data_IF_720061827688
#
_entry.id   IF_720061827688
#
_cell.length_a   1.000
_cell.length_b   1.000
_cell.length_c   1.000
_cell.angle_alpha   90.00
_cell.angle_beta   90.00
_cell.angle_gamma   90.00
#
_symmetry.space_group_name_H-M   'P 1'
#
loop_
_entity.id
_entity.type
_entity.pdbx_description
1 polymer ?
#
# COMPACT_ATOMS: atom_id res chain seq x y z
N UNK A 1 1.70 7.66 -21.58
CA UNK A 1 1.91 7.43 -20.09
C UNK A 1 3.41 7.64 -20.28
N UNK A 2 4.35 7.05 -20.72
CA UNK A 2 5.44 6.60 -21.05
C UNK A 2 6.91 7.29 -21.04
N UNK A 3 6.10 9.01 -21.40
CA UNK A 3 6.98 9.82 -21.34
C UNK A 3 6.76 11.13 -20.38
N UNK A 4 5.79 10.63 -19.32
CA UNK A 4 5.13 11.04 -17.79
C UNK A 4 6.95 10.64 -17.11
N UNK A 5 7.19 11.93 -16.02
CA UNK A 5 8.31 11.86 -15.25
C UNK A 5 7.37 11.13 -13.57
N UNK A 6 6.56 11.09 -13.32
CA UNK A 6 5.87 10.51 -12.25
C UNK A 6 5.11 9.37 -12.37
N UNK A 7 5.00 8.52 -13.55
CA UNK A 7 4.86 7.33 -14.21
C UNK A 7 6.46 6.79 -14.05
N UNK A 8 7.09 7.49 -14.86
CA UNK A 8 8.88 6.90 -14.46
C UNK A 8 9.45 6.92 -13.32
N UNK A 9 9.09 7.54 -12.12
CA UNK A 9 9.35 7.88 -10.61
C UNK A 9 9.44 5.88 -10.46
N UNK A 10 7.45 5.75 -10.28
CA UNK A 10 7.31 4.37 -9.57
C UNK A 10 7.16 3.32 -10.53
N UNK A 11 7.28 3.46 -12.23
CA UNK A 11 7.52 2.20 -12.68
C UNK A 11 8.26 0.96 -12.39
N UNK A 12 9.66 1.39 -12.04
CA UNK A 12 10.36 -0.09 -11.24
C UNK A 12 10.05 -0.64 -9.99
N UNK A 13 9.18 0.02 -9.45
CA UNK A 13 8.49 -0.72 -8.23
C UNK A 13 7.28 -1.43 -8.61
N UNK A 14 6.63 -1.84 -9.35
CA UNK A 14 5.29 -1.87 -10.33
C UNK A 14 5.43 -2.88 -10.47
N UNK A 15 4.89 -3.75 -10.01
CA UNK A 15 4.97 -5.66 -10.86
C UNK A 15 4.33 -5.65 -12.20
N UNK A 16 4.18 -4.66 -13.45
CA UNK A 16 4.12 -4.83 -14.32
C UNK A 16 5.09 -4.37 -15.10
N UNK A 17 4.97 -4.79 -16.42
CA UNK A 17 5.83 -4.81 -17.86
C UNK A 17 5.34 -3.38 -18.67
N UNK A 18 5.71 -2.65 -18.82
CA UNK A 18 5.34 -1.30 -20.26
C UNK A 18 5.85 -2.19 -21.45
N UNK A 19 4.64 -2.12 -22.66
CA UNK A 19 5.49 -2.18 -23.49
C UNK A 19 4.64 -1.51 -24.66
N UNK A 20 5.23 -0.08 -25.13
CA UNK A 20 4.72 1.36 -25.58
C UNK A 20 3.22 0.18 -26.54
N UNK A 21 2.41 0.96 -26.57
CA UNK A 21 2.01 1.77 -25.87
C UNK A 21 0.48 1.44 -24.85
N UNK A 22 1.08 -0.12 -23.97
CA UNK A 22 0.29 -0.22 -22.83
C UNK A 22 1.14 -0.93 -21.91
N UNK A 23 0.19 -1.48 -20.37
CA UNK A 23 1.11 -1.83 -19.22
C UNK A 23 0.31 -3.67 -19.85
N UNK A 24 1.13 -4.48 -19.30
CA UNK A 24 0.32 -5.89 -19.06
C UNK A 24 1.56 -6.66 -18.06
N UNK A 25 1.06 -7.70 -17.84
CA UNK A 25 1.20 -9.40 -17.23
C UNK A 25 2.02 -9.50 -17.93
N UNK A 26 3.24 -10.50 -17.49
CA UNK A 26 3.56 -11.65 -18.18
C UNK A 26 2.80 -12.47 -18.90
N UNK A 27 2.87 -13.31 -19.56
CA UNK A 27 1.45 -13.99 -19.86
C UNK A 27 1.40 -15.50 -19.11
N UNK A 28 2.44 -15.98 -18.67
CA UNK A 28 2.45 -17.17 -17.75
C UNK A 28 1.52 -16.36 -15.96
N UNK A 29 1.92 -15.02 -15.86
CA UNK A 29 1.04 -14.62 -14.39
C UNK A 29 0.04 -14.32 -14.99
N UNK A 30 -0.72 -13.60 -15.94
CA UNK A 30 -1.75 -13.95 -16.25
C UNK A 30 -2.63 -15.14 -16.57
N UNK A 31 -2.18 -16.71 -16.95
CA UNK A 31 -2.59 -17.84 -16.81
C UNK A 31 -2.66 -17.92 -15.02
N UNK A 32 -1.44 -18.00 -14.38
CA UNK A 32 -1.75 -18.12 -13.07
C UNK A 32 -2.77 -17.71 -12.17
N UNK A 33 -3.02 -16.13 -12.99
CA UNK A 33 -3.75 -15.90 -12.16
C UNK A 33 -5.55 -16.13 -12.63
N UNK A 34 -5.62 -16.47 -13.67
CA UNK A 34 -6.68 -16.80 -14.08
C UNK A 34 -7.36 -18.14 -13.19
N UNK A 35 -6.63 -19.28 -12.83
CA UNK A 35 -6.15 -20.30 -12.62
C UNK A 35 -6.86 -20.02 -11.02
N UNK A 36 -6.08 -19.16 -9.75
CA UNK A 36 -6.99 -18.66 -8.78
C UNK A 36 -8.59 -19.13 -8.48
N UNK A 37 -8.99 -19.18 -9.39
CA UNK A 37 -10.74 -19.54 -9.54
C UNK A 37 -10.90 -20.54 -9.88
N UNK A 38 -10.31 -21.76 -9.97
CA UNK A 38 -10.26 -23.15 -10.55
C UNK A 38 -9.80 -23.87 -9.21
N UNK A 39 -9.66 -23.81 -7.96
CA UNK A 39 -9.70 -24.35 -6.64
C UNK A 39 -8.32 -24.99 -6.80
N UNK A 40 -7.42 -24.56 -7.13
CA UNK A 40 -5.97 -25.42 -7.31
C UNK A 40 -4.91 -24.94 -6.19
N UNK A 41 -5.69 -23.80 -5.40
CA UNK A 41 -4.42 -23.28 -4.24
C UNK A 41 -6.16 -23.53 -3.03
N UNK A 42 -6.25 -24.11 -2.02
CA UNK A 42 -6.80 -24.68 -0.98
C UNK A 42 -6.18 -24.81 0.57
N UNK A 43 -5.27 -24.01 1.03
CA UNK A 43 -4.29 -24.06 1.80
C UNK A 43 -2.85 -23.04 1.92
N UNK A 44 -2.69 -22.30 3.09
CA UNK A 44 -1.50 -21.57 2.95
C UNK A 44 -0.18 -22.34 2.42
N UNK A 45 -0.04 -23.50 2.16
CA UNK A 45 1.45 -23.82 1.85
C UNK A 45 0.81 -24.20 0.63
N UNK A 46 -0.42 -24.25 -0.42
CA UNK A 46 -0.26 -24.14 -1.75
C UNK A 46 -0.28 -22.21 -2.71
N UNK A 47 -1.01 -21.44 -1.59
CA UNK A 47 -1.10 -19.93 -2.01
C UNK A 47 0.66 -20.03 -1.93
N UNK A 48 1.10 -20.21 -1.08
CA UNK A 48 2.98 -19.69 -0.90
C UNK A 48 3.31 -20.38 -2.12
N UNK A 49 3.14 -21.72 -2.22
CA UNK A 49 3.93 -22.43 -3.59
C UNK A 49 3.47 -21.42 -4.99
N UNK A 50 2.22 -20.91 -5.08
CA UNK A 50 1.18 -20.10 -5.91
C UNK A 50 2.15 -18.42 -5.90
N UNK A 51 2.52 -18.36 -4.93
CA UNK A 51 3.04 -16.71 -4.87
C UNK A 51 4.47 -16.88 -5.54
N UNK A 52 5.18 -18.36 -5.32
CA UNK A 52 6.93 -18.10 -5.71
C UNK A 52 6.52 -18.43 -7.24
N UNK A 53 5.32 -19.21 -7.76
CA UNK A 53 5.40 -19.21 -9.30
C UNK A 53 5.32 -18.13 -9.78
N UNK A 54 4.44 -17.26 -9.10
CA UNK A 54 3.95 -15.66 -9.70
C UNK A 54 5.42 -14.93 -9.55
N UNK A 55 6.25 -14.79 -8.85
CA UNK A 55 7.65 -14.14 -8.50
C UNK A 55 8.49 -14.60 -8.94
N UNK A 56 8.54 -16.02 -9.88
CA UNK A 56 9.58 -16.61 -10.77
C UNK A 56 9.19 -15.89 -12.07
N UNK A 57 7.51 -16.05 -12.34
CA UNK A 57 7.02 -15.54 -13.55
C UNK A 57 7.55 -13.66 -14.16
N UNK A 58 7.79 -13.43 -12.63
CA UNK A 58 8.03 -11.99 -12.74
C UNK A 58 9.72 -11.64 -12.73
N UNK A 59 10.66 -12.64 -12.51
CA UNK A 59 11.61 -12.28 -12.26
C UNK A 59 12.08 -11.82 -10.85
N UNK A 60 11.48 -12.04 -10.22
CA UNK A 60 11.47 -11.62 -8.63
C UNK A 60 12.29 -12.88 -7.73
N UNK A 61 12.59 -14.22 -8.77
CA UNK A 61 13.30 -14.94 -8.06
C UNK A 61 14.86 -14.22 -7.38
N UNK A 62 15.56 -13.40 -7.71
CA UNK A 62 16.90 -13.04 -6.71
C UNK A 62 16.67 -12.63 -5.45
N UNK A 63 15.07 -12.02 -5.57
CA UNK A 63 14.88 -11.25 -4.25
C UNK A 63 14.26 -12.12 -3.64
N UNK A 64 14.94 -12.35 -2.42
CA UNK A 64 14.26 -13.63 -1.63
C UNK A 64 13.35 -12.49 -0.50
N UNK A 65 12.15 -13.27 -0.24
CA UNK A 65 11.58 -13.15 0.57
C UNK A 65 11.71 -13.31 2.46
N UNK A 66 11.18 -12.59 3.18
CA UNK A 66 11.93 -13.17 4.73
C UNK A 66 11.82 -14.93 4.94
N UNK A 67 12.41 -15.36 5.38
CA UNK A 67 12.67 -16.86 5.56
C UNK A 67 11.93 -17.48 5.97
N UNK A 68 11.28 -17.17 7.06
CA UNK A 68 9.67 -18.10 7.40
C UNK A 68 8.53 -17.65 7.51
N UNK A 69 8.14 -16.60 5.52
CA UNK A 69 6.96 -16.67 4.93
C UNK A 69 6.41 -17.63 4.78
N UNK A 70 6.88 -18.62 4.07
CA UNK A 70 6.18 -19.91 3.97
C UNK A 70 5.67 -20.48 4.81
N UNK A 71 6.24 -20.38 6.23
CA UNK A 71 5.76 -21.39 7.38
C UNK A 71 4.12 -20.39 7.98
N UNK A 72 4.73 -19.28 7.65
CA UNK A 72 3.97 -17.50 8.18
C UNK A 72 2.31 -18.06 7.70
N UNK A 73 2.23 -18.49 5.84
CA UNK A 73 0.69 -18.47 5.37
C UNK A 73 0.56 -19.79 5.85
N UNK A 74 1.34 -20.89 6.09
CA UNK A 74 0.80 -22.07 6.40
C UNK A 74 -0.11 -21.97 7.43
N UNK A 75 0.68 -21.69 8.63
CA UNK A 75 0.50 -21.47 9.87
C UNK A 75 -0.96 -20.71 10.08
N UNK A 76 -1.27 -19.76 9.46
CA UNK A 76 -2.49 -18.71 9.23
C UNK A 76 -3.19 -19.36 8.56
N UNK A 77 -3.11 -19.79 7.12
CA UNK A 77 -4.41 -20.94 6.55
C UNK A 77 -4.46 -21.98 6.67
N UNK A 78 -3.69 -22.61 7.25
CA UNK A 78 -4.19 -23.98 7.57
C UNK A 78 -4.38 -24.67 9.35
N UNK A 79 -3.50 -23.63 10.17
CA UNK A 79 -3.54 -23.82 11.40
C UNK A 79 -4.33 -23.18 12.44
N UNK A 80 -4.88 -21.77 12.33
CA UNK A 80 -5.33 -21.03 12.51
C UNK A 80 -6.54 -20.37 12.84
N UNK A 81 -6.97 -20.07 11.51
CA UNK A 81 -8.16 -19.63 10.37
C UNK A 81 -9.36 -21.20 10.75
N UNK A 82 -10.37 -20.78 10.99
CA UNK A 82 -11.46 -21.84 11.03
C UNK A 82 -11.69 -22.47 9.85
N UNK A 83 -11.88 -24.06 9.68
CA UNK A 83 -12.08 -24.51 8.07
C UNK A 83 -13.10 -23.74 7.15
N UNK A 84 -14.21 -22.98 7.87
CA UNK A 84 -15.32 -22.52 7.52
C UNK A 84 -14.78 -21.10 6.41
N UNK A 85 -13.83 -20.42 7.06
CA UNK A 85 -13.39 -18.97 7.38
C UNK A 85 -12.87 -19.42 5.67
N UNK A 86 -11.46 -19.89 6.45
CA UNK A 86 -10.48 -20.85 5.04
C UNK A 86 -10.88 -21.46 3.87
N UNK A 87 -12.35 -21.86 3.48
CA UNK A 87 -12.94 -22.16 2.54
C UNK A 87 -13.36 -20.88 1.76
N UNK A 88 -14.40 -20.34 2.33
CA UNK A 88 -14.61 -18.74 1.98
C UNK A 88 -13.68 -18.28 1.52
N UNK A 89 -12.36 -18.16 1.77
CA UNK A 89 -10.99 -17.26 1.54
C UNK A 89 -11.10 -17.86 -0.01
N UNK A 90 -10.62 -18.83 0.13
CA UNK A 90 -10.01 -20.12 -1.03
C UNK A 90 -10.51 -20.10 -1.92
N UNK A 91 -12.23 -20.64 -1.65
CA UNK A 91 -13.52 -20.13 -3.28
C UNK A 91 -13.89 -19.17 -3.15
N UNK A 92 -13.87 -17.94 -2.99
CA UNK A 92 -14.48 -16.40 -2.94
C UNK A 92 -13.28 -15.23 -2.97
N UNK A 93 -13.01 -15.19 -1.97
CA UNK A 93 -11.76 -13.54 -2.02
C UNK A 93 -10.49 -14.05 -2.55
N UNK A 94 -9.87 -15.10 -2.52
CA UNK A 94 -8.82 -15.02 -3.72
C UNK A 94 -8.77 -15.30 -4.69
N UNK A 95 -10.36 -15.72 -5.54
CA UNK A 95 -10.44 -15.79 -6.73
C UNK A 95 -10.83 -14.26 -7.27
N UNK A 96 -11.57 -13.38 -6.51
CA UNK A 96 -11.82 -12.19 -6.66
C UNK A 96 -10.40 -11.02 -6.79
N UNK A 97 -9.73 -11.37 -5.50
CA UNK A 97 -8.51 -10.73 -5.94
C UNK A 97 -7.49 -11.15 -7.27
N UNK A 98 -7.80 -12.06 -7.32
CA UNK A 98 -6.74 -13.03 -9.09
C UNK A 98 -7.78 -11.78 -10.38
N UNK A 99 -9.19 -12.13 -10.32
CA UNK A 99 -9.86 -10.84 -10.79
C UNK A 99 -8.96 -9.56 -10.98
N UNK A 100 -9.13 -8.96 -9.58
CA UNK A 100 -8.61 -7.64 -9.35
C UNK A 100 -7.70 -7.43 -9.86
N UNK A 101 -6.53 -7.89 -10.17
CA UNK A 101 -5.36 -8.16 -10.31
C UNK A 101 -5.02 -8.17 -12.18
N UNK A 102 -6.14 -9.25 -12.58
CA UNK A 102 -5.96 -9.17 -13.99
C UNK A 102 -6.50 -8.02 -14.49
N UNK A 103 -6.93 -6.99 -13.83
CA UNK A 103 -7.40 -5.57 -14.13
C UNK A 103 -6.42 -4.70 -13.64
N UNK A 104 -5.15 -4.72 -12.91
CA UNK A 104 -4.20 -3.73 -12.47
C UNK A 104 -3.69 -2.97 -13.81
N UNK A 105 -3.07 -3.77 -15.08
CA UNK A 105 -2.65 -2.65 -15.94
C UNK A 105 -3.51 -2.17 -16.30
N UNK A 106 -4.90 -2.45 -16.72
CA UNK A 106 -5.88 -1.08 -16.80
C UNK A 106 -6.62 0.01 -16.15
N UNK A 107 -6.33 -0.66 -15.09
CA UNK A 107 -6.51 0.07 -13.82
C UNK A 107 -5.36 1.73 -13.60
N UNK A 108 -4.35 1.07 -13.98
CA UNK A 108 -3.31 2.19 -14.14
C UNK A 108 -2.91 2.58 -15.09
N UNK A 109 -3.49 2.30 -16.23
CA UNK A 109 -3.63 2.99 -17.66
C UNK A 109 -4.49 4.29 -17.24
N UNK A 110 -5.97 3.66 -17.05
CA UNK A 110 -7.12 4.68 -16.48
C UNK A 110 -6.77 5.96 -15.47
N UNK A 111 -5.65 5.73 -14.68
CA UNK A 111 -5.57 6.20 -13.56
C UNK A 111 -4.64 7.42 -14.29
N UNK A 112 -3.81 7.33 -14.98
CA UNK A 112 -2.80 7.97 -15.65
C UNK A 112 -3.24 8.69 -16.75
N UNK A 113 -4.71 8.47 -17.18
CA UNK A 113 -5.44 9.37 -18.38
C UNK A 113 -5.76 10.61 -17.68
N UNK A 114 -6.10 10.40 -16.54
CA UNK A 114 -7.12 10.96 -15.51
C UNK A 114 -6.28 11.79 -14.45
N UNK A 115 -5.05 11.66 -14.42
CA UNK A 115 -4.58 12.15 -13.60
C UNK A 115 -3.90 13.37 -13.39
N UNK A 116 -4.09 14.63 -14.27
CA UNK A 116 -3.50 15.61 -14.38
C UNK A 116 -4.75 16.20 -14.18
N UNK A 117 -4.79 17.39 -12.86
CA UNK A 117 -5.50 18.04 -11.96
C UNK A 117 -5.35 19.85 -12.74
N UNK A 118 -5.79 20.43 -13.76
CA UNK A 118 -5.57 21.92 -14.26
C UNK A 118 -6.39 22.61 -13.25
N UNK A 119 -5.63 23.46 -12.40
CA UNK A 119 -5.61 24.55 -11.58
C UNK A 119 -5.54 25.56 -12.12
N UNK A 120 -6.50 26.44 -11.92
CA UNK A 120 -6.69 27.65 -12.35
C UNK A 120 -6.18 28.58 -13.71
N UNK A 121 -6.82 28.51 -15.05
CA UNK A 121 -7.19 29.33 -16.06
C UNK A 121 -5.79 29.70 -16.55
N UNK A 122 -4.07 29.52 -16.24
CA UNK A 122 -3.11 30.07 -16.34
C UNK A 122 -2.32 29.08 -17.16
N UNK A 123 -2.64 27.31 -16.68
CA UNK A 123 -1.98 26.36 -17.61
C UNK A 123 -1.09 25.59 -16.74
N UNK A 124 -1.43 25.92 -15.26
CA UNK A 124 -0.55 24.87 -14.40
C UNK A 124 -1.18 23.84 -14.03
N UNK A 125 -0.53 22.92 -14.42
CA UNK A 125 -0.76 20.86 -14.65
C UNK A 125 -0.54 20.75 -13.33
N UNK A 126 -1.26 20.48 -12.36
CA UNK A 126 -0.73 19.78 -11.22
C UNK A 126 -0.62 18.06 -11.43
N UNK A 127 0.46 17.64 -11.28
CA UNK A 127 0.49 16.08 -11.49
C UNK A 127 0.15 15.54 -10.29
N UNK A 128 -1.19 14.52 -10.17
CA UNK A 128 -1.50 13.73 -9.09
C UNK A 128 -1.43 12.70 -9.02
N UNK A 129 -0.83 11.93 -10.44
CA UNK A 129 -0.83 10.70 -10.73
C UNK A 129 0.33 9.64 -9.56
N UNK A 130 0.29 8.49 -9.67
CA UNK A 130 1.16 7.71 -8.67
C UNK A 130 2.47 7.96 -9.13
N UNK A 131 3.37 8.15 -7.97
CA UNK A 131 4.76 8.40 -8.48
C UNK A 131 5.33 8.46 -6.74
N UNK A 132 6.72 8.70 -6.78
CA UNK A 132 7.15 8.55 -5.62
C UNK A 132 7.38 10.38 -5.47
N UNK A 133 7.05 10.59 -3.86
CA UNK A 133 7.22 11.26 -3.13
C UNK A 133 8.42 11.23 -2.16
N UNK A 134 9.48 11.60 -3.01
CA UNK A 134 10.80 11.55 -2.12
C UNK A 134 11.10 12.94 -1.21
N UNK A 135 11.98 12.73 -0.70
CA UNK A 135 12.30 13.78 0.40
C UNK A 135 12.69 15.01 -0.30
N UNK A 136 11.85 16.18 0.23
CA UNK A 136 12.32 17.03 -0.12
C UNK A 136 11.16 17.48 -1.10
N UNK A 137 9.94 16.70 -1.88
CA UNK A 137 9.54 16.93 -2.70
C UNK A 137 8.24 16.56 -2.55
N UNK A 138 7.36 18.04 -2.39
CA UNK A 138 5.88 18.30 -1.86
C UNK A 138 5.08 17.41 -2.98
N UNK A 139 3.47 17.26 -2.60
CA UNK A 139 2.85 16.27 -4.08
C UNK A 139 1.88 15.80 -3.09
N UNK A 140 0.97 15.60 -3.87
CA UNK A 140 -0.58 14.79 -3.64
C UNK A 140 -0.26 13.94 -4.70
N UNK A 141 -0.85 12.28 -4.61
CA UNK A 141 -1.49 11.50 -5.39
C UNK A 141 -3.08 11.08 -4.95
N UNK A 142 -3.72 10.69 -6.15
CA UNK A 142 -5.02 10.74 -5.95
C UNK A 142 -5.47 9.29 -6.80
N UNK A 143 -5.79 8.53 -5.93
CA UNK A 143 -5.94 7.00 -6.02
C UNK A 143 -7.04 6.68 -5.87
N UNK A 144 -7.92 6.34 -6.78
CA UNK A 144 -9.50 5.74 -6.31
C UNK A 144 -8.89 4.31 -5.14
N UNK A 145 -10.20 3.73 -4.48
CA UNK A 145 -9.80 2.70 -3.72
C UNK A 145 -9.80 1.31 -4.62
N UNK A 146 -10.08 1.39 -5.57
CA UNK A 146 -10.49 0.18 -6.88
C UNK A 146 -8.41 0.15 -7.01
N UNK A 147 -7.90 0.99 -7.16
CA UNK A 147 -6.15 1.03 -7.75
C UNK A 147 -5.93 0.45 -6.68
N UNK A 148 -5.92 0.98 -4.84
CA UNK A 148 -5.20 0.84 -3.40
C UNK A 148 -5.61 -0.79 -3.34
N UNK A 149 -6.52 -0.82 -3.51
CA UNK A 149 -7.13 -2.79 -3.35
C UNK A 149 -6.50 -3.04 -4.23
N UNK A 150 -5.96 -3.08 -5.35
CA UNK A 150 -5.85 -3.96 -6.51
C UNK A 150 -3.64 -3.96 -5.92
N UNK A 151 -2.98 -2.80 -5.61
CA UNK A 151 -2.22 -2.53 -5.11
C UNK A 151 -1.56 -3.45 -3.89
N UNK A 152 -2.78 -3.30 -2.80
CA UNK A 152 -2.65 -4.20 -1.56
C UNK A 152 -2.88 -5.69 -2.04
N UNK A 153 -3.77 -6.03 -3.26
CA UNK A 153 -2.89 -7.30 -3.19
C UNK A 153 -2.32 -7.96 -3.78
N UNK A 154 -1.22 -6.63 -3.97
CA UNK A 154 0.22 -7.60 -4.99
C UNK A 154 1.04 -7.53 -3.41
N UNK A 155 0.82 -6.42 -3.01
CA UNK A 155 1.33 -6.47 -1.71
C UNK A 155 1.17 -8.25 -0.43
N UNK A 156 0.17 -8.73 -0.28
CA UNK A 156 -0.60 -9.50 -0.22
C UNK A 156 0.17 -10.93 -0.90
N UNK A 157 0.06 -11.06 -1.92
CA UNK A 157 0.66 -12.06 -2.78
C UNK A 157 2.42 -12.18 -3.17
N UNK A 158 2.96 -11.09 -2.41
CA UNK A 158 4.33 -10.09 -2.26
C UNK A 158 5.08 -9.96 -3.77
N UNK A 159 3.85 -9.55 -4.56
CA UNK A 159 4.49 -9.21 -6.13
C UNK A 159 5.51 -7.79 -6.46
N UNK A 160 5.41 -6.97 -5.22
CA UNK A 160 6.34 -5.61 -5.82
C UNK A 160 7.97 -6.02 -5.68
N UNK A 161 8.48 -5.44 -6.53
CA UNK A 161 10.20 -5.70 -6.54
C UNK A 161 10.30 -5.07 -5.30
N UNK A 162 11.55 -5.34 -4.65
CA UNK A 162 12.12 -4.85 -3.67
C UNK A 162 13.61 -4.55 -4.22
N UNK A 163 14.02 -4.78 -5.22
CA UNK A 163 15.70 -3.98 -5.21
C UNK A 163 15.64 -2.85 -5.12
N UNK A 164 16.98 -2.10 -4.12
CA UNK A 164 17.16 -1.05 -4.34
C UNK A 164 16.29 -0.23 -3.54
N UNK A 165 15.00 -0.49 -2.42
CA UNK A 165 14.74 -0.01 -1.86
C UNK A 165 15.36 0.44 -0.64
N UNK A 166 16.31 -0.59 0.13
CA UNK A 166 17.07 -0.23 1.11
C UNK A 166 17.95 0.99 1.08
N UNK A 167 18.36 1.42 -0.14
CA UNK A 167 19.51 2.11 -0.47
C UNK A 167 18.77 3.36 -0.67
N UNK A 168 17.59 3.38 -1.11
CA UNK A 168 16.40 4.69 -1.28
C UNK A 168 15.65 4.84 0.18
N UNK A 169 15.57 4.06 1.41
CA UNK A 169 15.63 3.92 2.69
C UNK A 169 13.57 4.27 2.39
N UNK A 170 13.07 3.14 1.21
CA UNK A 170 11.98 2.86 1.20
C UNK A 170 11.42 1.72 2.39
N UNK A 171 9.90 1.96 2.45
CA UNK A 171 9.18 1.16 3.50
C UNK A 171 9.32 -0.25 2.68
N UNK A 172 8.84 -1.23 3.51
CA UNK A 172 8.39 -2.55 2.99
C UNK A 172 7.34 -2.31 2.37
N UNK A 173 7.37 -3.21 1.41
CA UNK A 173 5.37 -3.32 0.95
C UNK A 173 4.74 -4.18 1.15
N UNK A 174 5.64 -5.71 0.73
CA UNK A 174 4.92 -7.09 0.53
C UNK A 174 5.03 -7.03 2.26
N UNK A 175 3.63 -8.47 2.26
CA UNK A 175 3.46 -8.68 3.88
C UNK A 175 4.28 -9.78 3.85
N UNK A 176 5.61 -10.41 3.13
CA UNK A 176 6.04 -11.59 3.71
C UNK A 176 6.66 -11.43 5.41
N UNK A 177 6.98 -10.44 5.53
CA UNK A 177 7.83 -10.15 6.81
C UNK A 177 6.39 -9.97 7.97
N UNK A 178 5.04 -9.64 7.50
CA UNK A 178 4.16 -9.72 8.45
C UNK A 178 3.55 -10.86 8.75
N UNK A 179 3.63 -12.17 7.86
CA UNK A 179 3.89 -13.47 7.98
C UNK A 179 4.83 -14.38 8.25
N UNK A 180 5.85 -14.23 8.25
CA UNK A 180 7.06 -14.28 9.26
C UNK A 180 7.12 -14.31 10.06
N UNK A 181 6.65 -13.00 10.61
CA UNK A 181 6.35 -12.44 12.20
C UNK A 181 5.61 -13.42 12.53
N UNK A 182 4.67 -14.12 12.06
CA UNK A 182 3.48 -14.90 12.79
C UNK A 182 4.45 -15.87 13.42
N UNK A 183 4.83 -16.72 12.33
CA UNK A 183 5.56 -17.81 12.64
C UNK A 183 6.84 -17.92 13.78
N UNK A 184 7.81 -16.92 13.55
CA UNK A 184 9.08 -16.70 14.05
C UNK A 184 8.71 -16.17 15.62
N UNK A 185 7.49 -15.61 16.35
CA UNK A 185 7.60 -15.21 17.59
C UNK A 185 5.99 -15.28 17.48
N UNK A 186 5.25 -16.15 17.53
CA UNK A 186 3.70 -15.64 17.91
C UNK A 186 3.16 -14.94 18.80
N UNK A 187 2.00 -14.45 18.39
CA UNK A 187 1.43 -13.29 19.12
C UNK A 187 0.10 -13.06 18.64
N UNK A 188 -0.97 -12.99 19.41
CA UNK A 188 -2.54 -12.68 19.23
C UNK A 188 -2.37 -11.46 18.36
N UNK A 189 -1.54 -10.35 18.92
CA UNK A 189 -1.68 -9.01 18.35
C UNK A 189 -1.26 -9.11 16.61
N UNK A 190 -0.37 -10.09 16.31
CA UNK A 190 0.31 -10.51 14.83
C UNK A 190 -0.53 -11.02 14.23
N UNK A 191 -1.59 -12.10 14.65
CA UNK A 191 -2.62 -12.77 14.48
C UNK A 191 -3.75 -12.10 13.62
N UNK A 192 -3.59 -10.91 14.41
CA UNK A 192 -5.30 -9.57 14.69
C UNK A 192 -5.00 -8.91 13.45
N UNK A 193 -3.59 -8.37 13.38
CA UNK A 193 -3.50 -7.94 12.12
C UNK A 193 -3.32 -8.24 10.82
N UNK A 194 -3.46 -9.62 10.68
CA UNK A 194 -3.40 -10.54 9.39
C UNK A 194 -5.06 -10.83 9.06
N UNK A 195 -5.57 -10.84 10.32
CA UNK A 195 -7.20 -10.98 10.25
C UNK A 195 -7.97 -9.74 10.08
N UNK A 196 -7.38 -8.32 10.36
CA UNK A 196 -8.12 -6.97 10.05
C UNK A 196 -7.52 -7.13 8.23
N UNK A 197 -6.40 -7.27 7.68
CA UNK A 197 -6.36 -7.72 6.51
C UNK A 197 -7.15 -8.51 5.29
N UNK A 198 -7.88 -9.10 5.98
CA UNK A 198 -8.45 -10.55 5.78
C UNK A 198 -9.74 -9.84 5.55
N UNK A 199 -10.24 -9.40 6.23
CA UNK A 199 -11.46 -8.67 6.49
C UNK A 199 -11.43 -7.52 5.15
N UNK A 200 -10.38 -6.91 5.53
CA UNK A 200 -9.99 -5.85 4.38
C UNK A 200 -10.59 -6.44 2.98
N UNK A 201 -9.85 -7.66 2.81
CA UNK A 201 -10.07 -8.35 1.18
C UNK A 201 -11.33 -9.26 1.08
N UNK A 202 -11.93 -9.81 2.26
CA UNK A 202 -13.48 -10.16 2.34
C UNK A 202 -14.24 -8.87 2.11
N UNK A 203 -14.26 -7.85 2.24
CA UNK A 203 -15.06 -6.61 1.88
C UNK A 203 -15.03 -6.11 1.05
N UNK A 204 -13.61 -6.02 0.48
CA UNK A 204 -13.49 -5.30 -1.15
C UNK A 204 -13.88 -6.40 -2.38
N UNK A 205 -14.10 -7.93 -1.84
CA UNK A 205 -14.42 -8.60 -2.46
C UNK A 205 -15.80 -9.02 -3.02
N UNK A 206 -16.48 -8.30 -1.27
CA UNK A 206 -18.17 -8.42 -1.71
C UNK A 206 -18.81 -7.39 -2.24
N UNK A 207 -18.08 -5.87 -1.90
CA UNK A 207 -18.08 -4.75 -2.18
C UNK A 207 -17.22 -3.81 -2.21
N UNK A 208 -16.55 -3.95 -3.89
CA UNK A 208 -16.03 -2.53 -4.19
C UNK A 208 -16.20 -1.56 -3.87
N UNK A 209 -15.18 -0.60 -2.76
CA UNK A 209 -15.49 0.66 -2.68
C UNK A 209 -15.15 2.03 -3.96
N UNK A 210 -15.67 2.98 -4.16
CA UNK A 210 -15.65 3.65 -5.18
C UNK A 210 -15.21 5.44 -4.89
N UNK A 211 -14.49 5.56 -3.93
CA UNK A 211 -14.24 6.72 -3.65
C UNK A 211 -12.65 6.77 -4.14
N UNK A 212 -12.45 8.33 -3.53
CA UNK A 212 -10.78 8.42 -4.10
C UNK A 212 -10.22 9.28 -2.73
N UNK A 213 -8.66 8.51 -2.30
CA UNK A 213 -7.95 8.71 -1.29
C UNK A 213 -7.07 9.43 -1.69
N UNK A 214 -6.49 10.82 -1.03
CA UNK A 214 -5.55 11.48 -1.38
C UNK A 214 -4.02 11.41 -0.28
N UNK A 215 -2.97 11.43 -0.95
CA UNK A 215 -1.87 10.95 -0.19
C UNK A 215 -0.77 12.10 -0.42
N UNK A 216 -1.15 13.11 0.68
CA UNK A 216 0.02 14.49 0.35
C UNK A 216 1.13 14.27 1.46
N UNK A 217 2.18 14.77 1.00
CA UNK A 217 3.36 15.08 0.64
C UNK A 217 3.77 17.06 1.47
N UNK A 218 3.35 17.13 2.47
CA UNK A 218 3.72 18.48 2.51
C UNK A 218 5.25 18.75 3.30
N UNK A 219 5.94 19.57 2.79
CA UNK A 219 7.44 20.50 2.92
C UNK A 219 7.48 21.79 3.10
N UNK A 220 8.47 21.48 4.19
CA UNK A 220 8.89 23.15 4.36
C UNK A 220 10.00 23.51 3.89
N UNK A 221 10.41 24.19 2.85
CA UNK A 221 11.52 24.18 2.12
C UNK A 221 13.03 24.75 3.31
N UNK A 222 14.16 24.17 2.72
CA UNK A 222 15.53 24.33 3.70
C UNK A 222 15.77 26.22 3.64
N UNK A 223 15.84 26.13 2.49
CA UNK A 223 15.75 27.51 2.07
C UNK A 223 14.70 28.80 2.25
N UNK A 224 15.37 29.69 2.94
CA UNK A 224 14.62 30.91 2.80
C UNK A 224 14.23 31.48 1.30
N UNK A 225 13.02 31.60 0.86
CA UNK A 225 12.85 31.82 -0.40
C UNK A 225 11.60 32.69 -0.02
N UNK A 226 11.28 34.04 -0.86
CA UNK A 226 10.24 34.94 -0.68
C UNK A 226 8.84 33.98 -0.46
N UNK A 227 8.90 33.14 -1.18
CA UNK A 227 7.25 32.38 -1.57
C UNK A 227 6.74 31.26 -0.73
N UNK A 228 7.57 30.59 -0.21
CA UNK A 228 7.30 29.45 0.62
C UNK A 228 7.71 30.00 2.44
N UNK A 229 6.83 29.54 3.07
CA UNK A 229 7.48 29.31 5.02
C UNK A 229 8.52 28.28 5.07
N UNK A 230 9.77 28.82 5.43
CA UNK A 230 10.88 27.97 5.82
C UNK A 230 10.59 27.59 7.17
N UNK A 231 11.65 27.04 7.74
CA UNK A 231 11.43 26.25 9.18
C UNK A 231 11.53 27.53 10.51
N UNK A 232 10.58 27.70 11.30
CA UNK A 232 10.69 29.14 12.01
C UNK A 232 11.86 28.83 13.16
N UNK A 233 12.17 29.58 13.28
CA UNK A 233 13.52 29.70 13.95
C UNK A 233 13.24 29.94 15.70
N UNK A 234 14.08 30.09 16.55
CA UNK A 234 13.69 29.95 17.93
C UNK A 234 13.40 31.39 18.09
N UNK A 235 13.92 32.32 17.67
CA UNK A 235 13.23 33.97 17.21
C UNK A 235 11.69 34.31 16.81
N UNK A 236 11.39 33.63 16.09
CA UNK A 236 9.96 33.22 15.48
C UNK A 236 8.80 33.15 16.44
N UNK A 237 9.29 31.58 17.39
CA UNK A 237 8.77 31.35 18.48
C UNK A 237 8.64 31.64 19.48
N UNK A 238 10.13 32.88 20.15
CA UNK A 238 10.00 33.36 21.17
C UNK A 238 9.11 34.89 21.22
N UNK A 239 9.06 35.33 20.31
CA UNK A 239 8.35 36.43 20.06
C UNK A 239 7.36 36.62 19.47
N UNK A 240 6.54 35.46 19.12
CA UNK A 240 5.40 35.02 18.68
C UNK A 240 4.26 35.90 20.09
N UNK A 241 3.20 36.80 18.85
CA UNK A 241 2.30 36.80 20.11
C UNK A 241 0.83 36.76 19.68
N UNK A 242 0.90 35.50 18.97
CA UNK A 242 -0.64 34.89 18.75
C UNK A 242 -0.92 34.18 20.02
N UNK A 243 -2.42 34.68 20.04
CA UNK A 243 -3.39 34.23 21.10
C UNK A 243 -3.06 32.11 21.00
N UNK A 244 -3.43 31.81 22.38
CA UNK A 244 -3.73 30.52 22.22
C UNK A 244 -4.81 29.81 21.79
N UNK A 245 -5.34 28.62 21.01
CA UNK A 245 -6.51 28.62 20.41
C UNK A 245 -7.30 27.59 21.56
N UNK A 246 -8.59 27.89 21.49
CA UNK A 246 -9.48 26.80 22.40
C UNK A 246 -9.04 25.12 22.40
N UNK A 247 -8.96 24.96 23.51
CA UNK A 247 -8.34 23.67 23.68
C UNK A 247 -9.30 22.94 24.47
N UNK A 248 -9.54 21.75 23.95
CA UNK A 248 -10.64 20.50 25.06
C UNK A 248 -9.50 19.41 25.24
N UNK A 249 -10.15 19.05 26.73
CA UNK A 249 -9.32 17.38 26.78
C UNK A 249 -10.06 16.81 27.57
N UNK A 250 -10.33 15.28 26.81
CA UNK A 250 -10.85 14.13 26.96
C UNK A 250 -10.04 12.97 28.09
N UNK A 251 -10.65 12.39 28.80
CA UNK A 251 -10.36 11.73 29.60
C UNK A 251 -10.32 9.91 28.82
N UNK A 252 -10.99 9.89 28.30
CA UNK A 252 -11.98 8.68 27.79
C UNK A 252 -11.95 9.14 26.34
N UNK A 253 -11.54 8.20 25.09
CA UNK A 253 -12.06 7.96 23.89
C UNK A 253 -10.77 7.42 23.19
N UNK A 254 -10.87 7.32 22.10
CA UNK A 254 -9.69 7.24 21.41
C UNK A 254 -9.74 8.72 20.33
N UNK A 255 -8.27 8.75 19.62
CA UNK A 255 -9.14 9.91 18.50
C UNK A 255 -10.00 9.56 17.23
N UNK A 256 -10.11 8.41 17.16
CA UNK A 256 -10.80 7.61 15.53
C UNK A 256 -12.14 7.48 16.38
N UNK A 257 -12.71 7.81 17.99
CA UNK A 257 -13.89 7.74 18.35
C UNK A 257 -14.07 9.32 18.58
N UNK A 258 -13.68 10.07 18.25
CA UNK A 258 -14.44 11.31 18.22
C UNK A 258 -15.08 11.99 17.28
N UNK A 259 -16.95 11.97 16.91
CA UNK A 259 -17.19 12.47 15.92
C UNK A 259 -17.16 13.70 15.17
N UNK A 260 -16.67 14.42 15.69
CA UNK A 260 -16.10 15.88 14.98
C UNK A 260 -15.07 15.74 13.89
N UNK A 261 -15.83 16.42 13.00
CA UNK A 261 -15.23 16.22 11.58
C UNK A 261 -13.42 17.25 12.09
N UNK A 262 -12.65 16.54 12.76
CA UNK A 262 -11.29 16.80 13.37
C UNK A 262 -10.22 16.48 12.33
N UNK A 263 -9.10 16.81 12.48
CA UNK A 263 -7.50 16.76 11.55
C UNK A 263 -7.07 15.52 12.74
N UNK A 264 -7.49 13.97 12.56
CA UNK A 264 -7.09 13.59 13.35
C UNK A 264 -5.05 12.98 13.15
N UNK A 265 -4.76 12.57 14.06
CA UNK A 265 -3.29 12.83 14.42
C UNK A 265 -2.93 11.25 14.17
N UNK A 266 -1.59 10.86 13.95
CA UNK A 266 -1.29 9.37 13.69
C UNK A 266 0.37 9.91 14.20
N UNK A 267 0.81 9.15 15.21
CA UNK A 267 1.69 8.76 16.06
C UNK A 267 2.66 8.42 14.98
N UNK A 268 3.19 9.04 14.15
CA UNK A 268 4.26 8.16 13.13
C UNK A 268 5.58 8.53 13.25
N UNK A 269 6.16 6.78 13.14
CA UNK A 269 7.82 6.58 13.13
C UNK A 269 8.17 8.10 11.53
N UNK A 270 9.33 8.09 11.42
CA UNK A 270 9.62 9.05 10.48
C UNK A 270 9.88 8.03 8.90
N UNK A 271 9.46 6.79 9.33
CA UNK A 271 8.99 5.84 8.04
C UNK A 271 7.85 5.52 8.04
N UNK A 272 6.56 6.45 7.80
CA UNK A 272 5.06 5.87 7.36
C UNK A 272 4.85 4.70 7.76
N UNK A 273 3.77 4.10 8.70
CA UNK A 273 3.40 2.54 8.85
C UNK A 273 4.37 2.14 9.98
N UNK A 274 5.62 2.54 10.30
CA UNK A 274 6.47 2.03 11.09
C UNK A 274 6.72 0.63 11.10
N UNK A 275 6.46 0.04 11.82
CA UNK A 275 6.27 -1.89 12.21
C UNK A 275 5.00 -2.37 11.54
N UNK A 276 4.16 -1.51 11.16
CA UNK A 276 2.86 -2.14 10.54
C UNK A 276 3.02 -3.88 9.64
N UNK A 277 3.64 -3.92 8.88
CA UNK A 277 4.04 -4.75 8.09
C UNK A 277 5.24 -5.95 8.24
N UNK A 278 5.62 -5.31 10.10
CA UNK A 278 6.27 -5.94 11.22
C UNK A 278 5.88 -6.67 12.48
N UNK A 279 6.40 -6.25 13.31
CA UNK A 279 5.82 -7.02 14.86
C UNK A 279 5.40 -5.02 15.51
N UNK A 280 5.40 -4.32 14.88
CA UNK A 280 4.33 -2.99 15.24
C UNK A 280 2.89 -3.41 15.87
N UNK A 281 2.74 -2.46 16.56
CA UNK A 281 1.06 -3.13 17.08
C UNK A 281 1.12 -1.73 18.12
N UNK A 282 1.08 -0.69 18.10
CA UNK A 282 1.06 0.47 18.98
C UNK A 282 0.76 1.52 17.68
N UNK A 283 -0.37 3.05 18.21
CA UNK A 283 -0.13 4.44 17.34
C UNK A 283 1.09 4.55 17.12
#
# INVERSE_FOLDING_TARGET
MEKREDWKSILPYLPVVMRPPSLFWPSQVVEALRELGCGRVDSGRLLFIFITELRNSLSLSPEPLAPSTAHGYALFFDELISREECRKWFDEVLPALGDLLLRLPSLLEAHYEDADMVIDGVGATVRTGLRMLDSQEAGAVFLTQELIAALLACSFLCLFPVHDRYEKQLQPVNFDELFASLYDDYSQKQENKIWCIIHYFERISSDMPKGVVSFERKVFPWEDDSFHISYPNANFWSTSVIPLCRFEVHSSGLIEDHSSEAVEVDFANEYLGGGALRRGCVQ
#
